data_IF_901096873346
#
_entry.id   IF_901096873346
#
_cell.length_a   1.000
_cell.length_b   1.000
_cell.length_c   1.000
_cell.angle_alpha   90.00
_cell.angle_beta   90.00
_cell.angle_gamma   90.00
#
_symmetry.space_group_name_H-M   'P 1'
#
loop_
_entity.id
_entity.type
_entity.pdbx_description
1 polymer ?
#
# COMPACT_ATOMS: atom_id res chain seq x y z
N UNK A 1 -69.10 81.95 4.02
CA UNK A 1 -67.82 81.05 4.69
C UNK A 1 -67.39 80.11 3.39
N UNK A 2 -65.84 80.17 2.72
CA UNK A 2 -65.61 79.30 1.39
C UNK A 2 -64.90 78.52 1.91
N UNK A 3 -65.22 77.15 1.63
CA UNK A 3 -64.22 75.88 2.08
C UNK A 3 -63.61 75.84 0.68
N UNK A 4 -62.00 76.21 0.86
CA UNK A 4 -61.21 75.80 -0.22
C UNK A 4 -60.93 74.12 -0.36
N UNK A 5 -61.17 73.27 -0.65
CA UNK A 5 -61.11 71.89 -1.33
C UNK A 5 -59.41 72.05 -2.16
N UNK A 6 -58.35 71.80 -1.15
CA UNK A 6 -56.96 71.16 -1.75
C UNK A 6 -56.81 70.22 -2.44
N UNK A 7 -56.87 70.16 -3.81
CA UNK A 7 -56.71 68.87 -4.60
C UNK A 7 -55.35 68.37 -4.80
N UNK A 8 -54.96 67.52 -3.87
CA UNK A 8 -53.37 66.90 -3.59
C UNK A 8 -53.05 65.83 -5.18
N UNK A 9 -52.84 66.12 -6.20
CA UNK A 9 -51.96 65.75 -6.95
C UNK A 9 -51.16 64.58 -6.92
N UNK A 10 -51.52 63.09 -6.43
CA UNK A 10 -50.63 62.32 -6.32
C UNK A 10 -49.86 62.03 -7.71
N UNK A 11 -49.13 62.20 -8.18
CA UNK A 11 -48.06 61.95 -9.05
C UNK A 11 -47.49 60.46 -9.16
N UNK A 12 -48.53 59.27 -9.16
CA UNK A 12 -47.86 57.88 -9.11
C UNK A 12 -46.63 57.85 -10.63
N UNK A 13 -45.15 57.80 -9.92
CA UNK A 13 -44.51 57.53 -11.29
C UNK A 13 -44.68 56.02 -11.46
N UNK A 14 -45.46 55.81 -12.74
CA UNK A 14 -45.15 54.53 -13.18
C UNK A 14 -43.81 54.36 -13.29
N UNK A 15 -43.10 53.56 -13.37
CA UNK A 15 -42.04 52.92 -13.28
C UNK A 15 -42.26 52.12 -14.48
N UNK A 16 -41.40 52.80 -16.13
CA UNK A 16 -41.53 52.21 -17.01
C UNK A 16 -41.27 50.42 -16.97
N UNK A 17 -41.49 49.06 -17.18
CA UNK A 17 -40.69 48.16 -16.73
C UNK A 17 -39.59 48.35 -18.15
N UNK A 18 -38.18 47.62 -17.56
CA UNK A 18 -37.65 47.30 -18.53
C UNK A 18 -37.54 45.93 -19.00
N UNK A 19 -37.46 46.41 -20.20
CA UNK A 19 -37.89 45.26 -21.06
C UNK A 19 -36.47 44.90 -21.84
N UNK A 20 -36.06 43.98 -21.72
CA UNK A 20 -34.37 43.44 -22.39
C UNK A 20 -34.98 42.40 -23.07
N UNK A 21 -34.49 42.31 -24.44
CA UNK A 21 -34.68 41.67 -25.62
C UNK A 21 -33.79 40.35 -25.62
N UNK A 22 -32.98 40.38 -25.12
CA UNK A 22 -32.03 39.15 -24.88
C UNK A 22 -31.44 39.24 -23.82
N UNK A 23 -30.83 38.23 -23.32
CA UNK A 23 -30.12 37.93 -22.14
C UNK A 23 -28.67 36.74 -21.87
N UNK A 24 -28.18 37.23 -21.89
CA UNK A 24 -27.18 35.53 -21.98
C UNK A 24 -26.96 35.11 -20.54
N UNK A 25 -27.42 34.28 -19.95
CA UNK A 25 -26.57 33.71 -18.99
C UNK A 25 -25.55 32.53 -18.79
N UNK A 26 -24.59 33.30 -18.41
CA UNK A 26 -23.46 32.54 -17.59
C UNK A 26 -23.20 32.60 -16.15
N UNK A 27 -22.77 31.07 -16.13
CA UNK A 27 -22.34 30.41 -14.37
C UNK A 27 -21.70 31.70 -13.85
N UNK A 28 -21.42 32.18 -12.94
CA UNK A 28 -20.74 32.66 -12.36
C UNK A 28 -19.27 31.80 -11.83
N UNK A 29 -19.69 31.04 -11.10
CA UNK A 29 -18.76 29.89 -10.40
C UNK A 29 -18.65 28.85 -11.81
N UNK A 30 -18.04 27.78 -11.88
CA UNK A 30 -18.17 26.56 -12.34
C UNK A 30 -17.27 25.71 -11.52
N UNK A 31 -17.01 24.36 -11.09
CA UNK A 31 -16.13 23.78 -10.65
C UNK A 31 -15.98 22.19 -11.28
N UNK A 32 -15.40 21.60 -12.26
CA UNK A 32 -15.11 20.52 -12.54
C UNK A 32 -14.89 19.89 -11.35
N UNK A 33 -15.16 18.22 -11.54
CA UNK A 33 -15.11 17.64 -10.21
C UNK A 33 -14.53 16.39 -11.20
N UNK A 34 -13.37 15.83 -11.12
CA UNK A 34 -12.67 14.84 -11.97
C UNK A 34 -13.00 13.38 -10.95
N UNK A 35 -12.58 12.67 -12.01
CA UNK A 35 -12.15 11.53 -11.10
C UNK A 35 -11.14 10.91 -10.56
N UNK A 36 -10.71 10.62 -9.53
CA UNK A 36 -9.60 10.75 -8.61
C UNK A 36 -8.86 9.59 -9.45
N UNK A 37 -9.63 8.50 -9.33
CA UNK A 37 -8.89 7.02 -10.43
C UNK A 37 -9.81 6.85 -11.46
N UNK A 38 -8.76 6.14 -12.79
CA UNK A 38 -9.75 5.38 -13.58
C UNK A 38 -10.28 4.21 -13.53
N UNK A 39 -11.45 4.23 -14.27
CA UNK A 39 -12.67 3.58 -14.35
C UNK A 39 -13.75 3.45 -14.70
N UNK A 40 -14.67 2.56 -14.84
CA UNK A 40 -15.73 2.83 -15.62
C UNK A 40 -16.59 3.12 -14.62
N UNK A 41 -17.80 4.37 -15.41
CA UNK A 41 -18.75 4.99 -14.80
C UNK A 41 -20.16 3.73 -14.47
N UNK A 42 -20.31 3.49 -13.33
CA UNK A 42 -21.80 2.57 -13.01
C UNK A 42 -22.71 2.97 -12.95
N UNK A 43 -22.67 4.57 -12.21
CA UNK A 43 -23.61 4.83 -11.79
C UNK A 43 -23.70 6.72 -11.63
N UNK A 44 -24.70 7.67 -12.27
CA UNK A 44 -24.85 8.77 -12.27
C UNK A 44 -26.16 8.91 -11.16
N UNK A 45 -26.12 9.35 -9.74
CA UNK A 45 -27.02 9.28 -8.96
C UNK A 45 -27.75 10.30 -8.70
N UNK A 46 -27.07 11.74 -8.84
CA UNK A 46 -27.72 13.30 -9.40
C UNK A 46 -28.17 13.49 -10.49
N UNK A 47 -29.36 14.21 -10.73
CA UNK A 47 -29.97 14.41 -12.14
C UNK A 47 -29.00 16.45 -12.11
N UNK A 48 -29.21 16.19 -13.91
CA UNK A 48 -29.55 17.61 -14.20
C UNK A 48 -30.03 18.94 -13.46
N UNK A 49 -29.79 19.89 -13.17
CA UNK A 49 -30.50 21.18 -12.19
C UNK A 49 -30.54 20.65 -11.19
N UNK A 50 -29.97 19.43 -10.31
CA UNK A 50 -30.16 19.07 -8.66
C UNK A 50 -29.42 20.28 -8.28
N UNK A 51 -29.64 20.89 -6.66
CA UNK A 51 -28.78 21.23 -6.18
C UNK A 51 -27.90 19.83 -4.81
N UNK A 52 -26.76 20.26 -4.92
CA UNK A 52 -25.89 19.21 -4.13
C UNK A 52 -25.00 20.09 -3.14
N UNK A 53 -24.57 19.32 -2.59
CA UNK A 53 -24.21 19.66 -1.14
C UNK A 53 -22.80 18.92 -1.12
N UNK A 54 -21.63 19.98 -0.30
CA UNK A 54 -20.34 18.90 -0.27
C UNK A 54 -20.19 18.07 1.01
N UNK A 55 -19.37 16.77 -0.15
CA UNK A 55 -19.17 15.56 0.30
C UNK A 55 -20.29 14.98 -0.50
N UNK A 56 -21.48 15.39 -1.07
CA UNK A 56 -22.58 14.22 -1.74
C UNK A 56 -21.50 13.59 -2.81
N UNK A 57 -22.53 12.38 -2.90
CA UNK A 57 -22.08 11.53 -3.95
C UNK A 57 -22.45 11.72 -5.20
N UNK A 58 -21.94 11.94 -6.21
CA UNK A 58 -22.35 12.53 -7.40
C UNK A 58 -22.60 11.43 -8.29
N UNK A 59 -21.42 10.66 -8.52
CA UNK A 59 -20.88 9.48 -9.30
C UNK A 59 -20.69 7.95 -8.73
N UNK A 60 -20.84 7.19 -9.01
CA UNK A 60 -20.17 5.46 -8.82
C UNK A 60 -19.36 5.23 -9.93
N UNK A 61 -18.18 4.73 -9.76
CA UNK A 61 -17.31 3.88 -10.51
C UNK A 61 -17.47 2.42 -10.07
N UNK A 62 -17.17 1.65 -11.26
CA UNK A 62 -17.53 0.20 -10.98
C UNK A 62 -15.89 -0.30 -10.21
N UNK A 63 -16.09 -0.81 -9.04
CA UNK A 63 -15.22 -1.08 -8.19
C UNK A 63 -14.88 -2.89 -8.60
N UNK A 64 -15.08 -3.61 -9.19
CA UNK A 64 -15.27 -4.53 -9.52
C UNK A 64 -13.63 -5.21 -9.70
N UNK A 65 -12.94 -4.60 -10.66
CA UNK A 65 -12.15 -4.84 -10.88
C UNK A 65 -10.96 -4.50 -9.77
N UNK A 66 -10.83 -3.40 -8.87
CA UNK A 66 -10.54 -2.90 -7.79
C UNK A 66 -10.55 -3.82 -6.48
N UNK A 67 -11.95 -4.29 -6.32
CA UNK A 67 -11.93 -5.03 -5.49
C UNK A 67 -11.03 -6.52 -5.48
N UNK A 68 -10.78 -7.16 -6.92
CA UNK A 68 -10.34 -8.25 -7.37
C UNK A 68 -8.41 -7.92 -7.10
N UNK A 69 -8.23 -6.75 -7.48
CA UNK A 69 -6.77 -5.69 -7.77
C UNK A 69 -6.28 -5.86 -6.15
N UNK A 70 -7.32 -5.78 -5.16
CA UNK A 70 -6.77 -5.73 -3.22
C UNK A 70 -6.94 -7.21 -3.34
N UNK A 71 -7.99 -8.00 -3.32
CA UNK A 71 -7.78 -9.46 -2.97
C UNK A 71 -6.58 -9.84 -3.36
N UNK A 72 -5.78 -10.05 -4.99
CA UNK A 72 -4.32 -10.43 -5.14
C UNK A 72 -3.64 -9.88 -4.82
N UNK A 73 -3.57 -8.35 -3.97
CA UNK A 73 -2.28 -8.23 -3.54
C UNK A 73 -2.39 -8.75 -2.06
N UNK A 74 -2.99 -8.68 -0.99
CA UNK A 74 -3.44 -9.54 -0.20
C UNK A 74 -3.05 -10.85 0.02
N UNK A 75 -3.41 -11.68 -1.61
CA UNK A 75 -2.45 -13.09 -1.31
C UNK A 75 -1.23 -12.81 -1.31
N UNK A 76 -0.90 -11.96 -2.38
CA UNK A 76 0.48 -12.28 -2.15
C UNK A 76 1.99 -11.60 -1.37
N UNK A 77 0.64 -10.68 -0.73
CA UNK A 77 1.23 -9.85 0.71
C UNK A 77 1.57 -11.24 1.81
N UNK A 78 0.11 -11.87 1.94
CA UNK A 78 0.15 -13.35 2.58
C UNK A 78 1.37 -14.51 2.09
N UNK A 79 1.86 -14.60 0.88
CA UNK A 79 2.27 -15.37 0.44
C UNK A 79 3.90 -15.12 0.47
N UNK A 80 4.36 -13.87 0.56
CA UNK A 80 5.48 -13.07 1.17
C UNK A 80 5.56 -13.32 2.30
N UNK A 81 4.78 -12.84 3.22
CA UNK A 81 4.62 -13.19 5.08
C UNK A 81 4.95 -14.73 5.68
N UNK A 82 4.44 -15.73 4.34
CA UNK A 82 4.66 -17.18 4.69
C UNK A 82 6.36 -16.95 4.46
N UNK A 83 7.06 -17.18 3.22
CA UNK A 83 8.39 -16.54 2.97
C UNK A 83 8.94 -16.17 3.86
N UNK A 84 9.06 -14.77 4.47
CA UNK A 84 9.48 -14.18 5.39
C UNK A 84 9.28 -14.73 7.07
N UNK A 85 8.40 -15.99 6.81
CA UNK A 85 8.68 -16.35 8.90
C UNK A 85 9.50 -18.16 8.44
N UNK A 86 9.40 -18.32 7.37
CA UNK A 86 10.25 -19.42 7.00
C UNK A 86 11.72 -19.69 7.50
N UNK A 87 12.08 -20.00 8.28
CA UNK A 87 13.07 -19.98 9.40
C UNK A 87 14.08 -21.58 9.09
N UNK A 88 13.04 -22.42 8.45
CA UNK A 88 13.41 -23.66 7.88
C UNK A 88 15.12 -23.72 7.61
N UNK A 89 15.29 -23.33 5.96
CA UNK A 89 16.50 -23.35 5.85
C UNK A 89 17.95 -22.69 6.38
N UNK A 90 17.11 -21.98 7.25
CA UNK A 90 18.51 -21.30 8.46
C UNK A 90 18.23 -22.31 10.09
N UNK A 91 17.66 -22.89 10.12
CA UNK A 91 17.72 -24.00 11.12
C UNK A 91 18.92 -25.22 10.57
N UNK A 92 18.09 -25.83 9.71
CA UNK A 92 18.94 -26.42 9.26
C UNK A 92 20.71 -26.33 8.89
N UNK A 93 21.03 -25.42 8.17
CA UNK A 93 22.28 -24.87 8.50
C UNK A 93 22.86 -24.53 9.79
N UNK A 94 22.34 -23.69 10.75
CA UNK A 94 22.11 -24.17 11.86
C UNK A 94 22.33 -25.76 12.89
N UNK A 95 22.00 -26.38 11.99
CA UNK A 95 22.00 -27.60 12.74
C UNK A 95 23.28 -28.45 12.06
N UNK A 96 23.53 -28.09 10.68
CA UNK A 96 24.62 -29.08 9.84
C UNK A 96 26.00 -28.79 10.72
N UNK A 97 26.02 -26.97 11.25
CA UNK A 97 26.88 -25.96 11.23
C UNK A 97 27.20 -27.04 13.25
N UNK A 98 26.23 -27.09 13.57
CA UNK A 98 26.46 -27.60 14.96
C UNK A 98 26.83 -29.43 14.99
N UNK A 99 26.84 -29.71 14.31
CA UNK A 99 27.04 -30.76 14.37
C UNK A 99 28.88 -31.42 13.54
N UNK A 100 28.84 -30.29 12.62
CA UNK A 100 30.28 -30.15 12.26
C UNK A 100 31.56 -29.90 13.28
N UNK A 101 31.00 -28.74 13.91
CA UNK A 101 31.57 -28.05 14.97
C UNK A 101 31.96 -29.29 16.16
N UNK A 102 30.80 -29.68 16.13
CA UNK A 102 31.21 -31.44 17.40
C UNK A 102 32.36 -32.13 17.15
N UNK A 103 32.28 -32.37 15.57
CA UNK A 103 32.83 -33.47 15.08
C UNK A 103 34.03 -33.02 15.24
N UNK A 104 34.75 -31.71 14.67
CA UNK A 104 35.98 -31.21 14.75
C UNK A 104 36.24 -31.26 16.40
N UNK A 105 35.42 -30.81 17.01
CA UNK A 105 36.09 -30.96 18.88
C UNK A 105 36.36 -32.61 19.48
N UNK A 106 35.42 -33.53 19.01
CA UNK A 106 36.00 -35.06 18.92
C UNK A 106 37.41 -35.22 18.23
N UNK A 107 37.78 -34.41 17.22
CA UNK A 107 38.97 -34.98 16.60
C UNK A 107 39.77 -34.32 17.43
N UNK A 108 39.67 -32.71 17.56
CA UNK A 108 40.76 -32.52 18.44
C UNK A 108 41.01 -32.66 19.79
N UNK A 109 39.69 -33.10 20.01
CA UNK A 109 40.20 -33.55 22.25
C UNK A 109 40.58 -35.29 21.75
N UNK A 110 40.52 -35.45 20.79
CA UNK A 110 41.16 -37.50 20.51
C UNK A 110 42.70 -36.93 20.41
N UNK A 111 43.02 -36.08 19.84
CA UNK A 111 44.60 -35.57 19.51
C UNK A 111 45.31 -35.53 20.78
N UNK A 112 44.58 -34.96 21.43
CA UNK A 112 44.94 -34.04 23.01
C UNK A 112 45.94 -35.12 23.48
N UNK A 113 44.39 -36.50 23.42
CA UNK A 113 44.63 -37.95 24.62
C UNK A 113 45.50 -38.77 23.33
N UNK A 114 46.14 -38.80 22.28
CA UNK A 114 46.44 -39.81 21.39
C UNK A 114 47.03 -38.77 20.54
N UNK A 115 48.36 -38.84 20.85
CA UNK A 115 49.15 -37.68 19.22
C UNK A 115 49.00 -38.35 18.27
N UNK A 116 48.59 -39.38 17.81
CA UNK A 116 48.57 -39.69 16.56
C UNK A 116 47.16 -40.72 16.43
N UNK A 117 46.49 -40.34 16.98
CA UNK A 117 44.94 -40.96 16.55
C UNK A 117 44.61 -40.77 15.11
N UNK A 118 44.68 -38.98 15.08
CA UNK A 118 44.10 -38.20 13.59
C UNK A 118 45.15 -37.85 12.74
N UNK A 119 45.13 -37.88 11.76
CA UNK A 119 45.94 -36.65 10.86
C UNK A 119 45.77 -35.56 11.06
N UNK A 120 46.91 -34.83 10.70
CA UNK A 120 46.67 -33.28 10.68
C UNK A 120 45.37 -32.57 9.29
N UNK A 121 45.59 -33.43 8.24
CA UNK A 121 44.93 -33.29 7.20
C UNK A 121 43.84 -33.50 7.36
N UNK A 122 42.75 -34.72 8.40
CA UNK A 122 41.77 -34.82 8.92
C UNK A 122 41.28 -33.93 9.08
N UNK A 123 41.95 -33.08 10.38
CA UNK A 123 41.34 -32.28 11.47
C UNK A 123 41.31 -30.47 10.02
N UNK A 124 42.08 -30.42 9.04
CA UNK A 124 41.93 -28.98 8.16
C UNK A 124 40.84 -29.69 7.53
N UNK A 125 40.59 -30.72 7.18
CA UNK A 125 39.14 -30.90 5.80
C UNK A 125 37.77 -30.47 7.13
N UNK A 126 37.89 -30.88 7.96
CA UNK A 126 36.92 -30.48 9.46
C UNK A 126 36.69 -29.08 9.74
N UNK A 127 37.39 -28.80 9.91
CA UNK A 127 37.81 -27.09 10.03
C UNK A 127 37.46 -26.18 8.78
N UNK A 128 37.78 -26.51 7.29
CA UNK A 128 37.36 -26.02 5.86
C UNK A 128 35.89 -26.54 6.06
N UNK A 129 35.42 -27.59 6.38
CA UNK A 129 33.64 -28.18 6.69
C UNK A 129 33.46 -27.06 7.33
N UNK A 130 33.53 -26.56 8.78
CA UNK A 130 33.18 -25.97 9.46
C UNK A 130 32.41 -24.43 8.76
N UNK A 131 33.92 -23.90 8.68
CA UNK A 131 33.84 -22.94 7.74
C UNK A 131 33.06 -22.89 6.72
N UNK A 132 32.92 -23.69 5.55
CA UNK A 132 31.77 -23.56 4.51
C UNK A 132 30.49 -23.28 4.80
N UNK A 133 29.86 -24.50 6.36
CA UNK A 133 28.68 -24.59 6.87
C UNK A 133 28.39 -23.22 7.56
N UNK A 134 29.23 -22.46 7.90
CA UNK A 134 29.49 -20.66 8.77
C UNK A 134 28.68 -19.94 7.38
N UNK A 135 29.47 -20.18 6.11
CA UNK A 135 29.01 -19.81 5.17
C UNK A 135 27.50 -19.74 4.74
N UNK A 136 27.35 -21.19 4.83
CA UNK A 136 25.67 -21.64 4.49
C UNK A 136 25.13 -21.10 5.00
N UNK A 137 25.46 -21.02 6.36
CA UNK A 137 24.32 -20.22 7.58
C UNK A 137 23.96 -18.97 7.49
N UNK A 138 25.12 -17.71 6.86
CA UNK A 138 25.01 -16.71 6.55
C UNK A 138 24.20 -16.46 5.51
N UNK A 139 24.51 -17.51 4.29
CA UNK A 139 23.90 -17.17 3.10
C UNK A 139 22.00 -17.37 3.45
N UNK A 140 21.99 -18.24 3.98
CA UNK A 140 20.51 -18.59 4.58
C UNK A 140 19.61 -17.60 5.80
N UNK A 141 20.67 -16.76 6.41
CA UNK A 141 20.30 -15.75 6.88
C UNK A 141 19.95 -14.78 6.26
N UNK A 142 20.42 -14.33 5.23
CA UNK A 142 20.53 -13.37 3.97
C UNK A 142 19.21 -13.48 3.19
N UNK A 143 19.03 -14.81 2.60
CA UNK A 143 17.79 -14.95 2.21
C UNK A 143 16.70 -14.62 2.72
N UNK A 144 16.37 -14.88 3.99
CA UNK A 144 15.54 -14.66 5.54
C UNK A 144 15.36 -13.14 4.75
N UNK A 145 16.45 -12.19 5.32
CA UNK A 145 16.01 -11.01 5.20
C UNK A 145 15.94 -10.39 3.82
N UNK A 146 15.99 -10.88 2.77
CA UNK A 146 15.41 -10.56 1.78
C UNK A 146 13.72 -10.96 1.05
N UNK A 147 13.75 -11.95 1.42
CA UNK A 147 11.96 -12.56 1.92
C UNK A 147 11.58 -11.21 3.41
N UNK A 148 12.16 -11.01 4.02
CA UNK A 148 11.53 -9.70 4.77
C UNK A 148 11.11 -8.41 4.14
N UNK A 149 12.30 -8.13 3.46
CA UNK A 149 12.30 -7.05 2.85
C UNK A 149 11.00 -6.80 1.59
N UNK A 150 10.95 -7.88 0.63
CA UNK A 150 9.76 -8.59 -0.03
C UNK A 150 8.73 -8.56 0.57
N UNK A 151 8.37 -8.93 1.66
CA UNK A 151 6.90 -8.46 2.43
C UNK A 151 6.94 -7.01 2.95
N UNK A 152 7.82 -6.24 3.09
CA UNK A 152 7.84 -4.78 3.38
C UNK A 152 7.19 -3.96 2.13
N UNK A 153 7.99 -4.66 1.09
CA UNK A 153 7.48 -4.12 -0.27
C UNK A 153 5.84 -4.45 -0.25
N UNK A 154 5.58 -5.68 0.12
CA UNK A 154 3.82 -5.66 -0.47
C UNK A 154 3.31 -5.07 0.51
N UNK A 155 3.53 -5.50 1.89
CA UNK A 155 2.62 -4.78 2.95
C UNK A 155 2.53 -2.47 2.14
N UNK A 156 3.46 -2.48 2.10
CA UNK A 156 3.43 -0.99 0.98
C UNK A 156 2.69 -0.85 0.27
N UNK A 157 2.43 -1.58 -0.78
CA UNK A 157 1.43 -1.83 -1.77
C UNK A 157 0.10 -1.82 -1.66
N UNK A 158 -0.38 -2.04 -0.53
CA UNK A 158 -1.48 -3.07 0.20
C UNK A 158 -1.98 -1.56 1.21
N UNK A 159 -0.92 -0.06 1.31
CA UNK A 159 -1.92 0.80 2.30
C UNK A 159 -1.88 2.00 1.22
#
# INVERSE_FOLDING_TARGET
LLCILALWDVTTNAETPLVIDSVVLSPLDAAEVPAQVVGMLREIVVQEGATVEAGQVLARLDTRQGELDVAKARIEAAQAAAKANNRTKVAYAEKSLEVAQAELRRSQESIAQFAKSISQSQIDVERLTVEKLLLEKKQAEHELELDRFALQLKEHELA
#
